data_IF_046334329534
#
_entry.id   IF_046334329534
#
_cell.length_a   1.000
_cell.length_b   1.000
_cell.length_c   1.000
_cell.angle_alpha   90.00
_cell.angle_beta   90.00
_cell.angle_gamma   90.00
#
_symmetry.space_group_name_H-M   'P 1'
#
loop_
_entity.id
_entity.type
_entity.pdbx_description
1 polymer ?
#
# COMPACT_ATOMS: atom_id res chain seq x y z
N UNK A 1 -14.00 16.42 16.42
CA UNK A 1 -12.12 15.96 16.21
C UNK A 1 -12.59 15.81 15.16
N UNK A 2 -11.30 16.00 13.91
CA UNK A 2 -11.17 15.63 12.63
C UNK A 2 -10.43 14.05 13.08
N UNK A 3 -10.54 13.39 12.28
CA UNK A 3 -9.64 11.66 12.29
C UNK A 3 -8.21 12.39 11.89
N UNK A 4 -7.24 11.41 12.78
CA UNK A 4 -5.49 11.77 12.51
C UNK A 4 -5.55 11.59 10.55
N UNK A 5 -4.44 12.26 9.94
CA UNK A 5 -4.61 12.08 8.73
C UNK A 5 -3.21 10.98 8.36
N UNK A 6 -2.63 10.75 9.84
CA UNK A 6 -1.78 9.91 9.96
C UNK A 6 -1.48 8.72 10.99
N UNK A 7 -0.71 8.16 11.26
CA UNK A 7 -0.58 6.88 12.43
C UNK A 7 1.07 6.53 12.09
N UNK A 8 1.40 6.32 13.40
CA UNK A 8 2.49 5.85 13.48
C UNK A 8 2.48 4.17 13.83
N UNK A 9 3.28 2.94 12.93
CA UNK A 9 3.27 1.60 13.31
C UNK A 9 4.71 1.47 13.67
N UNK A 10 5.52 1.26 14.25
CA UNK A 10 6.62 0.54 13.93
C UNK A 10 7.27 1.42 13.63
N UNK A 11 8.09 1.48 12.40
CA UNK A 11 8.99 2.41 11.66
C UNK A 11 7.92 3.11 10.46
N UNK A 12 6.89 2.81 10.64
CA UNK A 12 5.76 3.06 9.28
C UNK A 12 4.86 3.84 9.42
N UNK A 13 4.97 5.01 9.09
CA UNK A 13 3.75 6.51 8.86
C UNK A 13 2.63 5.51 7.59
N UNK A 14 2.00 5.34 8.18
CA UNK A 14 0.58 4.84 7.72
C UNK A 14 -0.40 6.26 7.48
N UNK A 15 -1.37 5.97 6.27
CA UNK A 15 -1.88 7.04 5.58
C UNK A 15 -3.82 6.62 5.88
N UNK A 16 -4.47 7.72 6.31
CA UNK A 16 -5.48 7.51 6.45
C UNK A 16 -6.81 7.76 5.37
N UNK A 17 -7.51 7.69 5.29
CA UNK A 17 -8.79 6.95 6.20
C UNK A 17 -8.35 6.06 7.69
N UNK A 18 -8.49 6.27 8.42
CA UNK A 18 -9.03 5.19 9.47
C UNK A 18 -10.28 4.81 10.25
N UNK A 19 -10.72 4.03 10.16
CA UNK A 19 -12.00 3.33 11.29
C UNK A 19 -11.60 2.85 12.25
N UNK A 20 -12.29 3.27 13.54
CA UNK A 20 -12.42 2.17 14.41
C UNK A 20 -12.24 0.71 14.37
N UNK A 21 -11.63 -0.03 15.21
CA UNK A 21 -11.62 -1.61 14.72
C UNK A 21 -13.14 -2.25 15.00
N UNK A 22 -14.11 -2.79 14.44
CA UNK A 22 -15.47 -3.31 14.47
C UNK A 22 -14.70 -4.98 15.00
N UNK A 23 -14.50 -4.90 16.35
CA UNK A 23 -14.06 -6.27 16.88
C UNK A 23 -15.16 -7.19 16.86
N UNK A 24 -16.51 -7.47 16.87
CA UNK A 24 -18.00 -8.61 16.10
C UNK A 24 -17.40 -8.74 15.09
N UNK A 25 -16.67 -7.81 13.89
CA UNK A 25 -16.38 -8.18 12.63
C UNK A 25 -15.60 -8.79 12.62
N UNK A 26 -14.43 -9.09 13.41
CA UNK A 26 -13.59 -9.27 13.43
C UNK A 26 -13.42 -10.75 13.92
N UNK A 27 -14.10 -10.83 14.53
CA UNK A 27 -14.61 -12.18 15.60
C UNK A 27 -15.35 -13.32 14.45
N UNK A 28 -16.40 -12.16 13.74
CA UNK A 28 -16.99 -12.94 12.35
C UNK A 28 -16.21 -13.87 11.70
N UNK A 29 -15.07 -12.92 11.19
CA UNK A 29 -14.03 -13.25 10.14
C UNK A 29 -13.53 -14.62 10.95
N UNK A 30 -13.43 -14.45 11.81
CA UNK A 30 -12.19 -15.73 12.45
C UNK A 30 -12.84 -17.11 12.66
N UNK A 31 -14.18 -17.00 12.79
CA UNK A 31 -15.21 -17.51 12.74
C UNK A 31 -15.72 -18.42 11.67
N UNK A 32 -15.64 -17.81 10.76
CA UNK A 32 -15.53 -18.13 9.30
C UNK A 32 -14.28 -18.90 8.87
N UNK A 33 -13.16 -18.39 8.83
CA UNK A 33 -12.00 -19.03 8.49
C UNK A 33 -11.79 -20.15 9.62
N UNK A 34 -12.12 -20.41 10.83
CA UNK A 34 -11.82 -21.73 11.90
C UNK A 34 -10.75 -21.50 12.63
N UNK A 35 -9.95 -20.05 12.45
CA UNK A 35 -8.90 -19.48 13.12
C UNK A 35 -8.74 -18.40 13.34
N UNK A 36 -8.09 -17.94 14.51
CA UNK A 36 -7.64 -16.32 14.96
C UNK A 36 -7.18 -15.25 14.20
N UNK A 37 -7.07 -14.55 13.84
CA UNK A 37 -5.88 -13.69 13.08
C UNK A 37 -4.68 -13.74 13.72
N UNK A 38 -3.51 -13.49 12.81
CA UNK A 38 -2.32 -13.73 13.60
C UNK A 38 -2.38 -11.93 14.70
N UNK A 39 -1.64 -12.13 15.44
CA UNK A 39 -1.40 -11.33 16.63
C UNK A 39 -0.96 -9.93 16.13
N UNK A 40 0.18 -10.13 15.25
CA UNK A 40 0.43 -8.86 14.78
C UNK A 40 -0.21 -7.86 13.84
N UNK A 41 -0.93 -8.62 12.98
CA UNK A 41 -1.84 -8.48 12.00
C UNK A 41 -2.84 -7.45 12.61
N UNK A 42 -3.97 -8.36 13.94
CA UNK A 42 -4.69 -7.64 14.90
C UNK A 42 -4.20 -6.03 15.50
N UNK A 43 -2.68 -6.28 15.93
CA UNK A 43 -1.94 -5.06 16.50
C UNK A 43 -2.08 -3.83 15.39
N UNK A 44 -1.88 -4.57 14.09
CA UNK A 44 -2.06 -3.08 13.04
C UNK A 44 -3.08 -2.99 12.86
N UNK A 45 -4.51 -3.50 12.49
CA UNK A 45 -5.92 -3.23 12.49
C UNK A 45 -6.29 -2.50 13.63
N UNK A 46 -5.23 -2.51 15.26
CA UNK A 46 -5.98 -2.28 16.22
C UNK A 46 -5.03 -0.31 16.02
N UNK A 47 -4.43 -0.09 15.44
CA UNK A 47 -3.84 0.98 15.00
C UNK A 47 -3.77 1.66 13.47
N UNK A 48 -4.50 0.87 12.75
CA UNK A 48 -4.96 1.28 11.29
C UNK A 48 -6.04 0.34 11.01
N UNK A 49 -7.40 0.29 10.99
CA UNK A 49 -8.10 -0.33 10.59
C UNK A 49 -8.40 0.24 9.29
N UNK A 50 -8.00 0.03 7.61
CA UNK A 50 -8.08 0.35 6.86
C UNK A 50 -6.73 1.56 6.69
N UNK A 51 -6.73 2.41 5.93
CA UNK A 51 -6.10 3.26 5.12
C UNK A 51 -4.71 2.89 4.35
N UNK A 52 -3.93 3.42 4.38
CA UNK A 52 -2.94 3.24 2.99
C UNK A 52 -1.46 3.22 3.53
N UNK A 53 -0.73 2.13 3.33
CA UNK A 53 0.40 1.39 3.33
C UNK A 53 1.67 1.68 2.14
N UNK A 54 1.60 3.28 1.62
CA UNK A 54 2.49 3.64 0.59
C UNK A 54 4.09 3.25 0.76
N UNK A 55 4.78 1.88 1.00
CA UNK A 55 5.53 1.72 0.57
C UNK A 55 6.00 0.38 -0.11
N UNK A 56 7.10 -0.09 -0.49
CA UNK A 56 7.14 -0.53 -1.69
C UNK A 56 7.76 -1.91 -1.39
N UNK A 57 7.93 -3.31 -1.57
CA UNK A 57 8.40 -4.44 -1.24
C UNK A 57 9.20 -5.10 -2.56
N UNK A 58 10.49 -5.54 -2.68
CA UNK A 58 10.86 -6.15 -3.32
C UNK A 58 10.57 -7.53 -3.47
N UNK A 59 9.96 -8.38 -4.90
CA UNK A 59 9.95 -9.55 -5.58
C UNK A 59 11.10 -10.34 -5.39
N UNK A 60 10.96 -11.45 -5.81
CA UNK A 60 12.59 -12.46 -5.80
C UNK A 60 13.11 -12.31 -7.33
N UNK A 61 11.80 -11.79 -8.11
CA UNK A 61 12.55 -11.80 -9.16
C UNK A 61 13.26 -10.01 -9.55
N UNK A 62 13.36 -9.74 -8.63
CA UNK A 62 13.88 -8.28 -8.49
C UNK A 62 12.64 -6.91 -8.81
N UNK A 63 11.75 -7.39 -9.06
CA UNK A 63 11.00 -6.42 -9.51
C UNK A 63 9.91 -5.60 -8.34
N UNK A 64 9.72 -4.40 -8.10
CA UNK A 64 9.37 -3.84 -6.76
C UNK A 64 7.91 -3.27 -7.01
N UNK A 65 7.15 -3.68 -6.21
CA UNK A 65 5.72 -3.74 -6.23
C UNK A 65 5.19 -3.21 -4.69
N UNK A 66 4.25 -2.41 -5.07
CA UNK A 66 3.13 -1.94 -3.79
C UNK A 66 1.79 -2.96 -3.49
N UNK A 67 1.63 -2.44 -2.08
CA UNK A 67 0.11 -3.12 -1.91
C UNK A 67 -0.82 -2.28 -0.59
N UNK A 68 -0.50 -1.09 -1.28
CA UNK A 68 -0.93 0.19 -0.15
C UNK A 68 -2.23 0.27 0.12
N UNK A 69 -3.44 -0.46 -0.56
CA UNK A 69 -4.65 -0.60 0.38
C UNK A 69 -4.58 -1.44 1.47
N UNK A 70 -4.70 -0.98 2.35
CA UNK A 70 -4.84 -1.90 3.95
C UNK A 70 -6.91 -2.30 3.31
N UNK A 71 -6.78 -3.77 3.72
CA UNK A 71 -8.48 -4.25 3.80
C UNK A 71 -9.05 -3.70 5.24
N UNK A 72 -9.75 -3.06 5.92
CA UNK A 72 -10.86 -3.10 6.81
C UNK A 72 -10.82 -4.26 7.25
N UNK A 73 -11.38 -4.33 8.53
CA UNK A 73 -11.74 -5.68 9.03
C UNK A 73 -13.36 -6.09 9.15
N UNK A 74 -14.46 -5.05 8.91
CA UNK A 74 -15.53 -5.05 8.32
C UNK A 74 -15.01 -5.82 7.04
N UNK A 75 -14.47 -5.28 5.81
CA UNK A 75 -14.21 -6.06 4.48
C UNK A 75 -13.55 -7.50 4.60
N UNK A 76 -12.96 -7.47 5.78
CA UNK A 76 -12.04 -9.46 5.42
C UNK A 76 -12.77 -9.99 5.44
N UNK A 77 -14.02 -10.35 5.46
CA UNK A 77 -15.02 -11.36 5.27
C UNK A 77 -15.53 -11.52 4.06
N UNK A 78 -15.76 -10.56 3.41
CA UNK A 78 -16.45 -10.29 2.25
C UNK A 78 -15.14 -10.53 1.46
N UNK A 79 -13.69 -10.22 1.45
CA UNK A 79 -12.49 -10.48 0.55
C UNK A 79 -12.83 -11.63 0.68
N UNK A 80 -12.61 -12.30 1.69
CA UNK A 80 -11.51 -13.97 1.90
C UNK A 80 -13.15 -15.30 1.35
N UNK A 81 -13.86 -14.33 1.25
CA UNK A 81 -15.47 -15.19 0.57
C UNK A 81 -15.06 -15.11 -0.97
N UNK A 82 -14.73 -13.84 -1.50
CA UNK A 82 -14.49 -13.39 -3.17
C UNK A 82 -13.03 -13.97 -3.16
N UNK A 83 -12.17 -14.38 -2.28
CA UNK A 83 -10.90 -15.42 -3.05
C UNK A 83 -11.06 -16.93 -3.22
N UNK A 84 -12.28 -17.01 -2.35
CA UNK A 84 -12.43 -18.68 -2.51
C UNK A 84 -13.07 -18.83 -3.89
N UNK A 85 -13.88 -17.89 -3.85
CA UNK A 85 -15.45 -17.70 -5.57
C UNK A 85 -14.18 -17.61 -6.79
N UNK A 86 -12.95 -16.97 -6.32
CA UNK A 86 -12.16 -16.19 -7.95
C UNK A 86 -11.54 -17.70 -8.66
N UNK A 87 -11.60 -16.94 -9.84
CA UNK A 87 -10.31 -18.19 -10.73
C UNK A 87 -9.17 -18.58 -9.83
N UNK A 88 -8.58 -17.94 -9.19
CA UNK A 88 -7.36 -18.32 -8.20
C UNK A 88 -7.70 -19.17 -7.22
N UNK A 89 -8.71 -19.86 -6.59
CA UNK A 89 -9.30 -20.99 -6.40
C UNK A 89 -8.95 -22.11 -6.62
N UNK A 90 -8.69 -22.14 -8.02
CA UNK A 90 -7.92 -23.23 -9.37
C UNK A 90 -6.82 -23.82 -8.94
N UNK A 91 -5.70 -22.34 -8.78
CA UNK A 91 -4.62 -22.29 -8.56
C UNK A 91 -3.88 -22.72 -7.25
N UNK A 92 -4.63 -21.77 -6.52
CA UNK A 92 -3.78 -21.47 -5.10
C UNK A 92 -4.37 -22.11 -3.55
N UNK A 93 -4.01 -22.05 -2.57
CA UNK A 93 -4.44 -23.08 -1.27
C UNK A 93 -5.35 -21.73 -0.75
N UNK A 94 -6.23 -21.37 -1.35
CA UNK A 94 -7.09 -19.78 -0.98
C UNK A 94 -7.70 -20.45 0.14
N UNK A 95 -8.23 -21.53 0.89
CA UNK A 95 -8.77 -21.65 1.84
C UNK A 95 -8.66 -21.05 2.87
N UNK A 96 -6.44 -21.24 2.76
CA UNK A 96 -5.98 -20.72 4.00
C UNK A 96 -5.44 -19.65 3.69
N UNK A 97 -5.84 -18.56 2.73
CA UNK A 97 -5.17 -17.26 2.44
C UNK A 97 -6.30 -16.19 3.08
N UNK A 98 -5.80 -15.30 3.74
CA UNK A 98 -6.30 -14.38 4.28
C UNK A 98 -6.60 -12.81 3.90
N UNK A 99 -6.75 -12.31 2.28
CA UNK A 99 -6.62 -10.88 2.09
C UNK A 99 -6.79 -10.11 2.97
N UNK A 100 -5.77 -9.20 2.96
CA UNK A 100 -4.70 -8.67 3.96
C UNK A 100 -4.98 -6.79 3.30
N UNK A 101 -4.27 -6.73 2.41
CA UNK A 101 -3.79 -5.45 1.47
C UNK A 101 -4.10 -6.11 0.39
N UNK A 102 -4.04 -4.81 -1.03
CA UNK A 102 -4.27 -5.03 -2.23
C UNK A 102 -3.68 -3.49 -3.03
N UNK A 103 -3.11 -3.78 -4.57
CA UNK A 103 -2.31 -3.19 -5.54
C UNK A 103 -3.52 -1.94 -6.20
N UNK A 104 -5.24 -2.05 -6.09
CA UNK A 104 -5.95 -1.63 -6.66
C UNK A 104 -6.21 -1.55 -8.21
N UNK A 105 -5.08 -3.21 -8.65
CA UNK A 105 -5.30 -3.36 -9.85
C UNK A 105 -5.31 -5.09 -10.26
N UNK A 106 -5.53 -5.65 -8.78
CA UNK A 106 -6.00 -7.26 -8.81
C UNK A 106 -4.73 -8.25 -7.93
N UNK A 107 -3.77 -7.77 -7.83
CA UNK A 107 -2.60 -8.10 -6.77
C UNK A 107 -3.36 -8.24 -5.29
N UNK A 108 -2.81 -9.00 -4.61
CA UNK A 108 -3.10 -9.06 -3.20
C UNK A 108 -2.17 -9.56 -2.40
N UNK A 109 -2.32 -8.81 -1.01
CA UNK A 109 -1.48 -9.75 -0.18
C UNK A 109 -2.17 -9.92 0.68
N UNK A 110 -1.73 -11.39 1.35
CA UNK A 110 -2.28 -12.37 2.21
C UNK A 110 -1.40 -12.51 3.44
N UNK A 111 -2.11 -13.10 4.30
CA UNK A 111 -2.02 -14.01 5.15
C UNK A 111 -2.01 -15.05 5.14
N UNK A 112 -1.18 -16.32 5.51
CA UNK A 112 -1.87 -17.56 5.55
C UNK A 112 -2.04 -17.73 7.19
N UNK A 113 -3.45 -18.59 6.98
CA UNK A 113 -3.98 -18.79 8.40
C UNK A 113 -3.69 -20.82 8.64
N UNK A 114 -3.15 -20.88 7.61
CA UNK A 114 -2.90 -22.68 8.04
C UNK A 114 -2.03 -22.79 8.93
N UNK A 115 -2.16 -24.15 9.54
CA UNK A 115 -1.49 -24.38 10.84
C UNK A 115 -0.01 -24.53 10.57
N UNK A 116 0.54 -24.50 9.23
CA UNK A 116 1.94 -24.83 9.43
C UNK A 116 2.57 -23.78 8.90
N UNK A 117 1.89 -22.78 7.97
CA UNK A 117 2.33 -21.71 7.49
C UNK A 117 1.65 -20.36 8.12
N UNK A 118 1.18 -20.65 9.27
CA UNK A 118 0.06 -19.82 10.30
C UNK A 118 1.28 -18.65 10.21
N UNK A 119 0.82 -17.15 9.61
CA UNK A 119 0.96 -16.06 9.49
C UNK A 119 1.88 -15.18 8.76
N UNK A 120 2.20 -16.20 7.49
CA UNK A 120 3.47 -16.05 6.65
C UNK A 120 2.75 -14.88 5.88
N UNK A 121 3.68 -14.43 5.24
CA UNK A 121 3.00 -12.89 4.45
C UNK A 121 3.27 -13.68 2.91
N UNK A 122 2.44 -13.87 1.63
CA UNK A 122 2.63 -14.24 0.50
C UNK A 122 1.82 -13.23 0.05
N UNK A 123 1.97 -12.87 -0.96
CA UNK A 123 1.29 -12.23 -2.74
C UNK A 123 1.22 -13.04 -3.46
N UNK A 124 -0.20 -12.32 -3.93
CA UNK A 124 0.02 -13.19 -5.34
C UNK A 124 0.05 -11.30 -6.12
N UNK A 125 0.64 -11.51 -7.59
CA UNK A 125 0.69 -10.38 -7.90
C UNK A 125 0.50 -10.85 -9.84
N UNK A 126 -0.16 -9.89 -10.20
CA UNK A 126 -0.51 -10.00 -11.60
C UNK A 126 0.65 -9.91 -12.64
N UNK A 127 0.38 -10.64 -13.26
CA UNK A 127 1.66 -10.52 -14.54
C UNK A 127 1.33 -8.84 -15.50
N UNK A 128 2.55 -7.90 -15.55
CA UNK A 128 2.45 -6.69 -16.26
C UNK A 128 2.69 -6.92 -17.55
N UNK A 129 1.81 -6.20 -18.46
CA UNK A 129 1.78 -5.97 -19.62
C UNK A 129 2.90 -5.97 -20.18
N UNK A 130 3.34 -6.78 -21.82
CA UNK A 130 4.67 -7.02 -22.54
C UNK A 130 5.38 -5.36 -22.35
N UNK A 131 5.34 -4.47 -22.79
CA UNK A 131 5.47 -3.15 -22.44
C UNK A 131 6.29 -2.55 -21.47
N UNK A 132 6.16 -2.67 -20.39
CA UNK A 132 6.50 -2.59 -19.02
C UNK A 132 7.79 -3.02 -18.75
N UNK A 133 8.30 -3.83 -19.22
CA UNK A 133 9.36 -4.67 -19.02
C UNK A 133 9.32 -5.20 -17.42
N UNK A 134 8.46 -5.65 -17.10
CA UNK A 134 8.22 -6.51 -15.80
C UNK A 134 8.24 -8.06 -15.87
N UNK A 135 7.95 -8.72 -15.57
CA UNK A 135 7.80 -10.53 -15.64
C UNK A 135 6.18 -10.11 -16.20
N UNK A 136 5.79 -11.31 -16.84
CA UNK A 136 4.65 -11.28 -17.96
C UNK A 136 3.59 -12.28 -16.76
N UNK A 137 4.50 -12.81 -16.43
CA UNK A 137 3.49 -13.76 -15.70
C UNK A 137 2.97 -13.76 -14.19
N UNK A 138 1.46 -14.31 -13.99
CA UNK A 138 1.21 -14.16 -12.89
C UNK A 138 2.16 -15.03 -11.52
N UNK A 139 2.23 -14.40 -10.25
CA UNK A 139 3.21 -14.94 -9.51
C UNK A 139 2.58 -14.78 -8.59
N UNK A 140 2.82 -16.19 -7.29
CA UNK A 140 2.55 -16.59 -6.52
C UNK A 140 3.46 -16.94 -5.47
N UNK A 141 3.87 -15.75 -4.43
CA UNK A 141 5.33 -16.11 -3.79
C UNK A 141 5.10 -15.54 -2.43
N UNK A 142 6.13 -16.50 -1.41
CA UNK A 142 6.53 -15.42 -0.21
C UNK A 142 6.83 -15.07 -0.03
N UNK A 143 6.39 -13.49 0.68
CA UNK A 143 7.43 -12.39 0.72
C UNK A 143 8.46 -12.15 2.29
N UNK A 144 7.41 -13.16 3.67
CA UNK A 144 7.81 -13.14 4.67
C UNK A 144 7.63 -14.18 5.53
N UNK A 145 8.40 -14.39 6.38
CA UNK A 145 7.67 -15.70 7.33
C UNK A 145 6.82 -14.84 8.33
N UNK A 146 6.57 -13.70 8.49
CA UNK A 146 5.54 -13.38 9.21
C UNK A 146 5.50 -11.88 8.68
N UNK A 147 4.11 -10.96 9.38
CA UNK A 147 3.95 -9.81 9.14
C UNK A 147 5.05 -8.89 10.04
N UNK A 148 5.96 -9.15 10.60
CA UNK A 148 6.43 -8.19 11.48
C UNK A 148 8.17 -7.97 10.39
N UNK A 149 8.63 -9.47 9.86
CA UNK A 149 9.60 -9.70 8.92
C UNK A 149 8.90 -8.21 7.15
N UNK A 150 7.75 -8.60 7.44
CA UNK A 150 7.50 -7.69 5.86
C UNK A 150 7.44 -6.67 6.15
N UNK A 151 7.14 -6.07 7.22
CA UNK A 151 6.80 -5.00 7.58
C UNK A 151 8.35 -4.02 7.87
N UNK A 152 9.26 -4.93 7.95
CA UNK A 152 10.75 -4.42 8.46
C UNK A 152 11.29 -4.13 6.86
N UNK A 153 11.08 -5.13 5.79
CA UNK A 153 11.30 -5.18 4.58
C UNK A 153 11.25 -4.17 3.43
N UNK A 154 9.65 -3.09 4.01
CA UNK A 154 9.46 -2.45 3.25
C UNK A 154 10.26 -1.14 3.07
N UNK A 155 10.06 -0.42 1.78
CA UNK A 155 10.60 0.49 1.55
C UNK A 155 10.15 1.76 0.53
N UNK A 156 10.48 2.52 0.38
CA UNK A 156 9.80 3.81 -0.25
C UNK A 156 11.12 3.90 -1.52
N UNK A 157 10.53 3.56 -2.60
CA UNK A 157 10.84 3.55 -3.98
C UNK A 157 10.95 5.20 -4.61
N UNK A 158 12.05 5.52 -5.34
CA UNK A 158 12.20 6.65 -5.97
C UNK A 158 10.22 7.08 -6.70
N UNK A 159 10.33 6.33 -7.31
CA UNK A 159 9.38 6.48 -8.24
C UNK A 159 7.97 7.03 -6.67
N UNK A 160 7.78 5.95 -6.22
CA UNK A 160 6.56 6.49 -5.63
C UNK A 160 6.59 7.70 -4.47
N UNK A 161 8.23 7.76 -3.89
CA UNK A 161 8.30 9.12 -3.59
C UNK A 161 7.68 10.32 -4.49
N UNK A 162 8.30 10.90 -5.33
CA UNK A 162 8.11 11.23 -6.87
C UNK A 162 6.83 11.60 -6.52
N UNK A 163 5.87 10.29 -7.06
CA UNK A 163 4.75 10.59 -7.30
C UNK A 163 3.79 11.37 -5.79
N UNK A 164 4.28 10.87 -4.58
CA UNK A 164 3.35 11.80 -3.59
C UNK A 164 3.84 12.69 -3.26
N UNK A 165 4.53 12.88 -3.51
CA UNK A 165 5.31 14.25 -3.42
C UNK A 165 4.53 15.50 -4.48
N UNK A 166 4.76 15.11 -5.40
CA UNK A 166 4.53 15.56 -6.39
C UNK A 166 2.62 15.69 -6.71
N UNK A 167 1.89 15.04 -6.06
CA UNK A 167 0.64 15.33 -5.27
C UNK A 167 0.19 16.18 -4.17
N UNK A 168 0.82 16.96 -3.31
CA UNK A 168 1.61 17.97 -2.47
C UNK A 168 1.73 18.93 -3.22
N UNK A 169 2.47 19.19 -4.03
CA UNK A 169 2.56 20.52 -4.50
C UNK A 169 2.12 21.80 -4.99
N UNK A 170 0.89 21.08 -6.13
CA UNK A 170 0.31 21.41 -6.38
C UNK A 170 -1.49 21.97 -5.37
N UNK A 171 -1.12 21.72 -4.20
CA UNK A 171 -2.05 22.24 -3.19
C UNK A 171 -1.96 23.37 -2.49
N UNK A 172 -3.01 24.13 -2.17
CA UNK A 172 -3.14 25.33 -1.23
C UNK A 172 -1.96 25.76 -0.43
N UNK A 173 -1.54 26.46 -0.16
CA UNK A 173 -0.18 26.99 0.67
C UNK A 173 -0.64 26.46 2.34
N UNK A 174 -1.63 25.98 2.82
CA UNK A 174 -1.49 25.23 3.65
C UNK A 174 -2.42 23.79 3.49
N UNK A 175 -1.98 22.81 3.16
CA UNK A 175 -2.17 21.35 3.07
C UNK A 175 -1.52 20.67 4.36
N UNK A 176 -2.57 20.25 5.51
CA UNK A 176 -2.10 19.28 6.37
C UNK A 176 -1.83 17.47 5.65
N UNK A 177 -2.11 17.43 5.06
CA UNK A 177 -1.32 16.27 3.63
C UNK A 177 -0.01 16.66 3.93
N UNK A 178 0.54 17.64 3.58
CA UNK A 178 1.83 17.78 2.94
C UNK A 178 2.50 17.64 4.24
N UNK A 179 2.47 17.96 5.33
CA UNK A 179 3.33 17.19 6.70
C UNK A 179 3.33 15.84 6.70
N UNK A 180 2.41 15.71 6.60
CA UNK A 180 1.69 13.73 6.85
C UNK A 180 3.26 12.88 5.11
N UNK A 181 2.89 13.82 4.26
CA UNK A 181 3.86 13.26 3.40
C UNK A 181 5.62 13.34 3.82
N UNK A 182 5.82 14.96 4.27
CA UNK A 182 7.23 15.26 4.75
C UNK A 182 7.68 14.33 5.98
N UNK A 183 6.65 13.67 6.72
CA UNK A 183 6.85 12.69 7.93
C UNK A 183 7.29 11.79 7.52
N UNK A 184 6.40 10.92 6.50
CA UNK A 184 6.56 9.73 6.02
C UNK A 184 8.20 9.70 4.89
N UNK A 185 8.70 10.34 4.28
CA UNK A 185 9.39 10.94 3.49
C UNK A 185 10.48 10.64 4.55
N UNK A 186 10.64 11.66 5.84
CA UNK A 186 11.71 11.75 6.72
C UNK A 186 11.99 10.60 7.10
N UNK A 187 11.01 9.60 7.72
CA UNK A 187 11.37 8.11 8.23
C UNK A 187 11.96 7.40 7.68
N UNK A 188 11.69 7.27 5.87
CA UNK A 188 11.70 5.94 4.85
C UNK A 188 12.50 6.43 4.04
N UNK A 189 12.76 7.70 3.67
CA UNK A 189 13.90 7.91 2.87
C UNK A 189 14.77 8.71 2.95
N UNK A 190 15.57 8.81 4.07
CA UNK A 190 16.46 9.64 4.35
C UNK A 190 17.51 10.01 3.19
N UNK A 191 17.40 11.83 3.28
CA UNK A 191 18.12 12.42 2.15
C UNK A 191 17.02 12.52 0.88
N UNK A 192 16.28 12.50 1.41
CA UNK A 192 14.76 12.11 -0.13
C UNK A 192 14.81 14.20 -0.84
N UNK A 193 15.39 15.04 0.19
CA UNK A 193 15.38 16.67 0.04
C UNK A 193 16.26 16.89 -0.65
N UNK A 194 17.29 16.12 -0.85
CA UNK A 194 18.31 16.30 -2.15
C UNK A 194 18.34 15.46 -3.74
N UNK A 195 16.94 14.30 -3.57
CA UNK A 195 16.42 14.02 -4.48
C UNK A 195 16.46 15.36 -6.01
N UNK A 196 16.80 14.70 -7.25
CA UNK A 196 16.44 16.09 -8.35
C UNK A 196 14.77 15.88 -8.37
N UNK A 197 13.85 15.27 -8.43
CA UNK A 197 12.36 15.61 -8.01
C UNK A 197 12.34 16.28 -6.86
N UNK A 198 12.32 16.30 -5.86
CA UNK A 198 12.77 16.87 -4.82
C UNK A 198 12.77 18.74 -5.06
N UNK A 199 14.09 18.55 -5.46
CA UNK A 199 14.46 20.09 -5.75
C UNK A 199 13.85 20.47 -6.99
N UNK A 200 13.08 19.64 -8.25
CA UNK A 200 12.85 20.18 -9.44
C UNK A 200 11.27 21.15 -8.92
N UNK A 201 10.90 20.56 -7.67
CA UNK A 201 9.36 21.09 -6.95
C UNK A 201 8.71 22.67 -7.05
N UNK A 202 10.28 23.73 -7.19
CA UNK A 202 10.12 25.14 -7.68
C UNK A 202 8.76 25.40 -8.61
N UNK A 203 7.77 26.32 -8.42
CA UNK A 203 6.93 26.53 -9.47
C UNK A 203 7.70 26.53 -11.06
N UNK A 204 7.10 25.65 -11.23
CA UNK A 204 7.30 26.11 -13.18
C UNK A 204 7.29 27.72 -13.22
N UNK A 205 8.44 27.98 -14.38
CA UNK A 205 8.17 29.41 -14.49
C UNK A 205 7.34 29.58 -15.35
N UNK A 206 6.76 30.58 -15.11
CA UNK A 206 5.34 30.91 -15.97
C UNK A 206 5.95 31.38 -17.10
N UNK A 207 5.31 30.73 -18.07
CA UNK A 207 5.71 30.52 -19.85
C UNK A 207 5.54 32.24 -20.05
N UNK A 208 6.37 33.03 -20.55
CA UNK A 208 6.11 33.89 -21.03
C UNK A 208 4.67 34.06 -21.91
N UNK A 209 3.83 35.15 -21.75
CA UNK A 209 2.94 35.33 -22.29
C UNK A 209 3.22 35.59 -23.70
N UNK A 210 2.68 34.96 -24.88
CA UNK A 210 2.83 35.01 -26.27
C UNK A 210 2.35 36.65 -26.45
N UNK A 211 3.41 37.45 -26.48
CA UNK A 211 3.37 38.36 -27.17
C UNK A 211 2.35 38.11 -28.61
N UNK A 212 1.17 38.93 -28.39
CA UNK A 212 0.80 38.60 -29.98
C UNK A 212 1.37 39.73 -31.05
N UNK A 213 2.13 39.24 -31.64
CA UNK A 213 2.51 40.04 -32.83
C UNK A 213 1.47 40.53 -33.55
N UNK A 214 1.40 42.04 -34.02
CA UNK A 214 0.63 42.33 -34.51
C UNK A 214 1.29 42.03 -36.59
N UNK A 215 0.11 41.62 -36.92
CA UNK A 215 0.22 41.55 -38.42
C UNK A 215 -1.35 42.43 -39.16
N UNK A 216 -0.60 43.28 -39.29
CA UNK A 216 -1.02 44.34 -40.21
C UNK A 216 -1.05 43.69 -41.71
N UNK A 217 -2.58 43.53 -42.11
CA UNK A 217 -3.06 43.64 -43.58
C UNK A 217 -4.45 44.19 -43.77
#
# INVERSE_FOLDING_TARGET
MQPPLSRNYRELVLFGPFTPLPLDRLASVEAAIGVAVPRPYRQLLEVANGGTVEYDVRLPSGDVVSFPDLIPADRLGAEYRSLQESFLAVHLPVATLLPVARDGCGSLLMLDVGAERYGRVVAFVHGLPAWTGSSRDDMFVELAPDLDAYLDSLFIDDETAESEWSGVLGTALYNPWRDVVVQWLDRGLPGWRDRPWARSSGPAPKQPARDDLALDL
#
